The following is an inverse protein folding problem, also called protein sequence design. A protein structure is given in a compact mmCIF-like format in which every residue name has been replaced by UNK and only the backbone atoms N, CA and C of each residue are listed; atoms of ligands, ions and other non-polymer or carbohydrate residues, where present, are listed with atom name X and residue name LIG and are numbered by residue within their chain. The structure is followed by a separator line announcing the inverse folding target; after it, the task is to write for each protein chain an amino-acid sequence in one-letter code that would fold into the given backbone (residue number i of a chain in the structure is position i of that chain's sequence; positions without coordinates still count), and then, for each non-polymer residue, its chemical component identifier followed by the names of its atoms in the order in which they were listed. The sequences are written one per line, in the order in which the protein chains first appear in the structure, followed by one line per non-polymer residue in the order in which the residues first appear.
data_IF_442411245778
#
_entry.id   IF_442411245778
#
_cell.length_a   1.000
_cell.length_b   1.000
_cell.length_c   1.000
_cell.angle_alpha   90.00
_cell.angle_beta   90.00
_cell.angle_gamma   90.00
#
_symmetry.space_group_name_H-M   'P 1'
#
loop_
_entity.id
_entity.type
_entity.pdbx_description
1 polymer ?
#
# COMPACT_ATOMS: atom_id res chain seq x y z
N UNK A 1 -22.61 15.70 -13.67
CA UNK A 1 -22.72 14.01 -13.45
C UNK A 1 -22.48 14.21 -14.93
N UNK A 2 -21.77 13.10 -14.73
CA UNK A 2 -20.93 12.38 -16.53
C UNK A 2 -21.04 11.02 -16.80
N UNK A 3 -21.51 10.73 -17.93
CA UNK A 3 -22.10 9.50 -18.28
C UNK A 3 -20.96 8.66 -19.40
N UNK A 4 -20.64 7.89 -18.51
CA UNK A 4 -19.59 6.46 -19.56
C UNK A 4 -20.16 5.21 -20.04
N UNK A 5 -20.38 5.39 -21.16
CA UNK A 5 -21.21 3.77 -22.20
C UNK A 5 -19.69 3.19 -22.27
N UNK A 6 -20.61 2.02 -21.89
CA UNK A 6 -19.32 0.66 -21.70
C UNK A 6 -20.32 -0.82 -22.61
N UNK A 7 -19.29 -1.82 -22.49
CA UNK A 7 -19.89 -2.97 -23.18
C UNK A 7 -18.57 -4.14 -22.47
N UNK A 8 -19.47 -5.42 -22.07
CA UNK A 8 -19.03 -6.44 -21.09
C UNK A 8 -18.29 -7.02 -22.12
N UNK A 9 -18.40 -7.06 -23.69
CA UNK A 9 -17.49 -7.68 -24.45
C UNK A 9 -15.95 -7.17 -25.19
N UNK A 10 -15.84 -6.38 -24.07
CA UNK A 10 -14.67 -4.98 -24.73
C UNK A 10 -13.52 -5.36 -23.45
N UNK A 11 -12.75 -5.64 -24.11
CA UNK A 11 -11.36 -5.92 -22.60
C UNK A 11 -10.98 -4.59 -22.56
N UNK A 12 -10.59 -3.70 -22.88
CA UNK A 12 -10.17 -2.03 -22.71
C UNK A 12 -11.56 -1.19 -21.54
N UNK A 13 -12.64 -1.58 -21.78
CA UNK A 13 -13.70 -1.56 -20.80
C UNK A 13 -13.44 -2.00 -19.53
N UNK A 14 -13.67 -3.65 -19.49
CA UNK A 14 -12.74 -4.23 -17.93
C UNK A 14 -11.89 -3.34 -17.48
N UNK A 15 -10.91 -3.58 -18.29
CA UNK A 15 -9.92 -2.62 -17.20
C UNK A 15 -9.78 -1.38 -16.63
N UNK A 16 -10.91 -0.49 -17.75
CA UNK A 16 -11.21 0.89 -17.33
C UNK A 16 -11.91 1.01 -16.30
N UNK A 17 -13.19 0.06 -16.00
CA UNK A 17 -14.23 -0.30 -15.00
C UNK A 17 -13.66 -0.58 -13.48
N UNK A 18 -12.17 -1.15 -13.98
CA UNK A 18 -11.58 -2.13 -12.79
C UNK A 18 -10.88 -0.89 -12.60
N UNK A 19 -9.99 0.16 -13.13
CA UNK A 19 -9.47 1.33 -12.41
C UNK A 19 -10.72 2.24 -11.59
N UNK A 20 -11.50 2.53 -12.56
CA UNK A 20 -12.38 3.90 -12.11
C UNK A 20 -13.30 3.01 -10.53
N UNK A 21 -13.25 1.63 -10.54
CA UNK A 21 -14.38 1.20 -8.88
C UNK A 21 -13.37 0.96 -7.88
N UNK A 22 -11.81 1.41 -8.06
CA UNK A 22 -11.01 1.44 -6.69
C UNK A 22 -10.98 3.02 -6.65
N UNK A 23 -11.29 3.38 -7.64
CA UNK A 23 -10.98 5.39 -7.05
C UNK A 23 -12.57 6.00 -6.45
N UNK A 24 -12.29 6.71 -5.81
CA UNK A 24 -14.22 7.70 -5.66
C UNK A 24 -14.37 8.45 -6.55
N UNK A 25 -13.66 8.56 -8.07
CA UNK A 25 -14.05 9.06 -9.06
C UNK A 25 -15.65 8.33 -9.48
N UNK A 26 -15.89 7.10 -9.16
CA UNK A 26 -16.94 6.26 -9.52
C UNK A 26 -18.42 7.12 -8.74
N UNK A 27 -18.68 7.82 -7.97
CA UNK A 27 -19.92 8.64 -7.43
C UNK A 27 -20.42 9.52 -8.20
N UNK A 28 -19.34 10.28 -9.04
CA UNK A 28 -19.42 11.52 -10.14
C UNK A 28 -20.04 11.04 -11.53
N UNK A 29 -19.52 9.52 -12.24
CA UNK A 29 -20.51 8.79 -12.94
C UNK A 29 -20.86 7.81 -13.43
N UNK A 30 -21.75 8.04 -13.94
CA UNK A 30 -23.17 7.35 -14.23
C UNK A 30 -22.65 6.14 -15.39
N UNK A 31 -22.76 4.99 -15.17
CA UNK A 31 -22.33 3.60 -16.07
C UNK A 31 -23.76 3.35 -17.04
N UNK A 32 -23.52 3.34 -18.10
CA UNK A 32 -24.64 2.21 -18.82
C UNK A 32 -24.07 1.73 -19.89
N UNK A 33 -24.38 0.50 -19.71
CA UNK A 33 -23.86 -0.68 -20.33
C UNK A 33 -24.77 -1.42 -21.87
N UNK A 34 -24.36 -0.88 -22.90
CA UNK A 34 -24.77 -0.82 -24.01
C UNK A 34 -25.20 -2.08 -24.40
N UNK A 35 -24.54 -3.28 -24.03
CA UNK A 35 -24.94 -4.70 -24.86
C UNK A 35 -26.64 -4.86 -25.16
N UNK A 36 -27.65 -4.24 -23.80
CA UNK A 36 -28.87 -4.74 -24.69
C UNK A 36 -29.32 -3.44 -24.85
N UNK A 37 -29.43 -3.65 -26.60
CA UNK A 37 -29.81 -2.91 -27.16
C UNK A 37 -30.77 -3.35 -28.07
N UNK A 38 -31.83 -2.63 -28.44
CA UNK A 38 -32.95 -2.77 -29.35
C UNK A 38 -33.17 -1.72 -30.54
N UNK A 39 -33.37 -2.10 -31.98
CA UNK A 39 -33.71 -1.36 -32.57
C UNK A 39 -35.15 -1.00 -32.72
N UNK A 40 -35.66 0.07 -32.41
CA UNK A 40 -37.09 0.92 -32.97
C UNK A 40 -37.23 1.88 -33.93
N UNK A 41 -38.21 1.60 -35.11
CA UNK A 41 -38.06 2.96 -35.60
C UNK A 41 -36.55 3.49 -36.50
N UNK A 42 -35.95 2.48 -36.68
CA UNK A 42 -34.58 2.97 -37.48
C UNK A 42 -33.41 3.48 -35.98
N UNK A 43 -34.50 3.25 -35.13
CA UNK A 43 -33.32 4.41 -33.87
C UNK A 43 -33.29 3.07 -32.32
N UNK A 44 -31.85 3.15 -32.17
CA UNK A 44 -31.68 2.66 -31.05
C UNK A 44 -31.24 3.00 -29.97
N UNK A 45 -32.16 1.67 -29.16
CA UNK A 45 -32.56 2.11 -27.81
C UNK A 45 -31.78 0.87 -26.97
N UNK A 46 -31.22 1.45 -25.85
CA UNK A 46 -30.66 0.53 -24.70
C UNK A 46 -31.50 0.62 -23.36
N UNK A 47 -31.45 -1.10 -23.21
CA UNK A 47 -32.56 -1.32 -22.10
C UNK A 47 -31.67 -1.65 -20.48
N UNK A 48 -32.34 -0.87 -20.05
CA UNK A 48 -31.26 -1.40 -18.53
C UNK A 48 -32.09 -2.01 -17.76
N UNK A 49 -31.48 -2.58 -16.63
CA UNK A 49 -31.62 -3.68 -16.03
C UNK A 49 -33.19 -3.31 -15.00
N UNK A 50 -33.61 -1.84 -14.83
CA UNK A 50 -34.94 -1.06 -14.25
C UNK A 50 -36.07 -1.51 -15.52
N UNK A 51 -35.97 -1.97 -16.44
CA UNK A 51 -36.81 -2.21 -17.59
C UNK A 51 -36.83 -1.27 -18.42
N UNK A 52 -36.87 0.14 -17.95
CA UNK A 52 -36.39 2.00 -19.03
C UNK A 52 -35.59 1.36 -20.13
N UNK A 53 -35.59 1.98 -21.33
CA UNK A 53 -35.74 2.06 -22.33
C UNK A 53 -35.05 3.89 -22.49
N UNK A 54 -33.41 3.83 -22.91
CA UNK A 54 -32.79 4.95 -23.46
C UNK A 54 -32.44 5.42 -24.22
N UNK A 55 -32.61 6.27 -25.02
CA UNK A 55 -31.89 6.66 -26.81
C UNK A 55 -30.73 6.48 -26.79
N UNK A 56 -29.89 5.70 -27.53
CA UNK A 56 -28.40 5.44 -27.58
C UNK A 56 -28.57 7.21 -28.59
N UNK A 57 -27.16 7.85 -28.66
CA UNK A 57 -27.21 9.16 -28.91
C UNK A 57 -25.94 8.41 -30.15
N UNK A 58 -26.51 8.99 -31.27
CA UNK A 58 -26.19 8.56 -32.66
C UNK A 58 -24.37 9.08 -32.81
N UNK A 59 -23.79 9.67 -32.28
CA UNK A 59 -22.86 10.95 -31.70
C UNK A 59 -21.55 9.09 -31.34
N UNK A 60 -22.12 7.86 -30.64
CA UNK A 60 -21.30 6.63 -29.99
C UNK A 60 -21.28 5.88 -31.03
N UNK A 61 -20.03 5.89 -31.31
CA UNK A 61 -19.86 4.33 -32.66
C UNK A 61 -19.34 3.56 -32.09
N UNK A 62 -18.30 4.06 -30.43
CA UNK A 62 -17.35 2.60 -30.60
C UNK A 62 -17.54 2.74 -28.91
N UNK A 63 -17.12 2.31 -28.35
CA UNK A 63 -16.35 1.80 -26.89
C UNK A 63 -15.60 1.40 -26.25
N UNK A 64 -14.72 2.01 -25.07
CA UNK A 64 -15.64 3.03 -24.25
C UNK A 64 -15.80 4.33 -24.91
N UNK A 65 -16.60 5.04 -24.66
CA UNK A 65 -16.70 6.62 -24.85
C UNK A 65 -17.79 6.96 -23.64
N UNK A 66 -16.97 7.92 -23.33
CA UNK A 66 -17.52 8.86 -22.24
C UNK A 66 -18.37 10.43 -22.50
N UNK A 67 -19.56 10.80 -22.47
CA UNK A 67 -19.75 12.19 -22.68
C UNK A 67 -19.68 13.12 -21.03
N UNK A 68 -19.20 14.11 -20.87
CA UNK A 68 -18.98 15.07 -20.01
C UNK A 68 -20.47 15.87 -20.05
N UNK A 69 -21.30 15.78 -19.36
CA UNK A 69 -22.52 16.99 -19.74
C UNK A 69 -22.05 18.38 -18.66
N UNK A 70 -21.18 17.99 -17.85
CA UNK A 70 -20.76 18.99 -17.12
C UNK A 70 -19.88 20.31 -17.74
N UNK A 71 -19.53 19.73 -19.18
CA UNK A 71 -18.15 20.73 -19.74
C UNK A 71 -19.09 20.45 -21.71
N UNK A 72 -20.25 20.53 -21.42
CA UNK A 72 -20.45 21.07 -22.45
C UNK A 72 -21.15 19.85 -23.67
N UNK A 73 -21.28 18.61 -22.93
CA UNK A 73 -21.26 17.52 -24.09
C UNK A 73 -20.21 17.19 -24.76
N UNK A 74 -18.89 17.30 -24.07
CA UNK A 74 -17.91 17.04 -24.52
C UNK A 74 -17.77 15.11 -24.46
N UNK A 75 -17.59 14.63 -25.89
CA UNK A 75 -17.22 13.15 -25.55
C UNK A 75 -15.58 13.18 -25.80
N UNK A 76 -15.28 12.03 -25.16
CA UNK A 76 -14.06 11.11 -24.47
C UNK A 76 -13.80 9.87 -25.02
N UNK A 77 -13.11 9.78 -26.07
CA UNK A 77 -12.69 8.15 -26.37
C UNK A 77 -11.27 8.06 -26.38
N UNK A 78 -10.88 6.31 -25.81
CA UNK A 78 -9.56 6.22 -25.50
C UNK A 78 -8.52 6.73 -24.37
N UNK A 79 -7.60 6.74 -24.62
CA UNK A 79 -7.24 7.63 -23.74
C UNK A 79 -7.30 9.10 -22.84
N UNK A 80 -8.29 9.57 -23.90
CA UNK A 80 -9.03 10.89 -23.55
C UNK A 80 -9.91 10.77 -21.93
N UNK A 81 -10.50 9.40 -21.84
CA UNK A 81 -11.02 9.06 -20.65
C UNK A 81 -9.99 8.89 -19.33
N UNK A 82 -8.86 7.83 -19.73
CA UNK A 82 -8.05 7.94 -18.19
C UNK A 82 -7.55 9.20 -17.77
N UNK A 83 -6.86 9.59 -19.12
CA UNK A 83 -6.65 11.35 -18.77
C UNK A 83 -7.27 12.12 -17.86
N UNK A 84 -8.76 12.18 -18.12
CA UNK A 84 -9.78 12.81 -17.33
C UNK A 84 -9.94 12.47 -16.01
N UNK A 85 -10.00 11.08 -15.81
CA UNK A 85 -10.23 10.12 -14.85
C UNK A 85 -8.85 10.89 -13.89
N UNK A 86 -7.81 10.62 -14.20
CA UNK A 86 -6.29 10.60 -13.26
C UNK A 86 -6.57 12.08 -13.10
N UNK A 87 -6.68 13.21 -13.70
CA UNK A 87 -6.94 14.84 -13.55
C UNK A 87 -7.89 14.77 -12.44
N UNK A 88 -9.16 13.87 -12.33
CA UNK A 88 -9.49 14.15 -11.59
C UNK A 88 -9.33 13.40 -9.82
N UNK A 89 -8.84 12.22 -10.14
CA UNK A 89 -7.67 11.65 -8.66
C UNK A 89 -6.93 12.79 -8.18
N UNK A 90 -6.14 13.44 -9.12
CA UNK A 90 -5.01 14.41 -8.51
C UNK A 90 -5.20 15.23 -7.98
N UNK A 91 -6.96 16.11 -8.09
CA UNK A 91 -7.59 17.49 -7.86
C UNK A 91 -8.17 17.24 -6.31
N UNK A 92 -8.61 15.43 -6.47
CA UNK A 92 -9.06 14.98 -4.87
C UNK A 92 -8.13 14.55 -3.96
N UNK A 93 -6.85 14.20 -4.23
CA UNK A 93 -5.81 13.82 -3.65
C UNK A 93 -4.97 15.14 -3.42
N UNK A 94 -4.97 16.12 -3.97
CA UNK A 94 -4.46 17.42 -3.78
C UNK A 94 -5.25 17.97 -2.21
N UNK A 95 -6.61 17.76 -2.26
CA UNK A 95 -7.11 18.05 -0.65
C UNK A 95 -6.85 17.88 0.80
N UNK A 96 -5.74 16.60 -0.05
CA UNK A 96 -5.89 15.23 1.24
C UNK A 96 -4.04 15.51 2.02
N UNK A 97 -3.29 16.83 1.34
CA UNK A 97 -2.46 16.97 1.54
C UNK A 97 -2.19 18.39 3.30
N UNK A 98 -3.04 18.63 3.21
CA UNK A 98 -3.57 19.38 4.73
C UNK A 98 -3.72 18.60 6.11
N UNK A 99 -3.42 19.00 6.81
CA UNK A 99 -2.87 18.57 7.93
C UNK A 99 -4.96 18.68 8.32
N UNK A 100 -5.31 18.08 9.28
CA UNK A 100 -6.79 17.85 9.55
C UNK A 100 -6.52 18.57 10.83
N UNK A 101 -7.19 19.74 10.93
CA UNK A 101 -7.14 20.85 12.30
C UNK A 101 -7.37 19.86 13.90
N UNK A 102 -8.56 18.81 13.38
CA UNK A 102 -9.08 18.18 14.56
C UNK A 102 -8.62 16.95 14.43
N UNK A 103 -7.65 16.20 13.67
CA UNK A 103 -7.08 14.23 14.09
C UNK A 103 -7.07 14.26 15.14
N UNK A 104 -8.16 13.70 15.58
CA UNK A 104 -7.83 12.68 17.14
C UNK A 104 -7.21 11.85 17.14
N UNK A 105 -6.63 11.01 15.80
CA UNK A 105 -5.11 10.19 15.91
C UNK A 105 -3.89 10.61 16.42
N UNK A 106 -3.87 10.97 17.66
CA UNK A 106 -2.68 11.52 18.11
C UNK A 106 -1.79 10.08 18.54
N UNK A 107 -1.13 10.82 17.00
CA UNK A 107 -0.16 9.94 16.17
C UNK A 107 1.04 10.88 17.34
N UNK A 108 1.04 10.85 18.37
CA UNK A 108 2.50 11.32 19.60
C UNK A 108 4.30 12.11 18.65
N UNK A 109 3.64 13.34 17.62
CA UNK A 109 4.58 14.08 17.34
C UNK A 109 3.96 15.24 16.62
N UNK A 110 3.67 15.93 17.96
CA UNK A 110 3.62 17.72 18.11
C UNK A 110 4.94 18.39 17.76
N UNK A 111 5.03 19.44 16.49
CA UNK A 111 6.16 19.80 16.10
C UNK A 111 6.16 20.69 16.93
N UNK A 112 7.59 21.09 18.05
CA UNK A 112 8.08 22.24 18.91
C UNK A 112 7.58 23.86 18.90
N UNK A 113 6.97 23.66 17.30
CA UNK A 113 6.26 24.88 16.43
C UNK A 113 5.48 25.25 17.27
N UNK A 114 4.76 24.48 17.95
CA UNK A 114 2.54 24.59 18.58
C UNK A 114 2.90 24.16 19.41
N UNK A 115 2.88 25.03 21.01
CA UNK A 115 2.56 24.72 22.73
C UNK A 115 1.29 24.61 22.43
N UNK A 116 0.73 24.24 23.61
CA UNK A 116 -0.15 24.00 23.93
C UNK A 116 -0.71 24.81 24.66
N UNK A 117 -1.89 25.63 25.11
CA UNK A 117 -2.47 26.62 25.72
C UNK A 117 -2.41 26.88 26.91
N UNK A 118 -2.39 25.98 27.79
CA UNK A 118 -2.15 25.70 29.19
C UNK A 118 -0.61 25.82 29.33
N UNK A 119 0.38 25.97 28.74
CA UNK A 119 1.77 25.82 28.92
C UNK A 119 2.38 27.39 29.19
N UNK A 120 3.08 27.72 30.41
CA UNK A 120 3.55 29.47 31.27
C UNK A 120 4.84 28.93 30.19
N UNK A 121 5.49 30.09 29.17
CA UNK A 121 7.04 30.08 29.09
C UNK A 121 7.71 30.12 29.81
N UNK A 122 7.76 30.33 30.82
CA UNK A 122 8.93 30.14 31.80
C UNK A 122 9.38 28.44 31.85
N UNK A 123 8.24 27.59 31.73
CA UNK A 123 8.40 26.46 31.60
C UNK A 123 9.16 25.78 30.29
N UNK A 124 8.54 26.14 29.04
CA UNK A 124 9.67 26.41 27.41
C UNK A 124 10.39 26.26 27.39
N UNK A 125 11.80 26.85 28.32
CA UNK A 125 13.06 27.53 28.73
C UNK A 125 13.97 26.19 28.65
N UNK A 126 15.09 26.45 28.05
CA UNK A 126 16.45 25.34 28.30
C UNK A 126 16.26 25.07 29.64
N UNK A 127 15.81 25.90 30.77
CA UNK A 127 15.87 25.61 32.24
C UNK A 127 14.65 25.15 32.91
N UNK A 128 13.53 25.20 32.02
CA UNK A 128 12.66 24.39 32.45
C UNK A 128 12.03 23.08 32.38
N UNK A 129 11.18 22.84 33.62
CA UNK A 129 11.10 21.07 33.62
C UNK A 129 10.19 20.32 32.64
N UNK A 130 9.66 20.92 31.66
CA UNK A 130 8.58 20.87 31.04
C UNK A 130 7.02 20.72 31.78
N UNK A 131 7.35 21.04 32.99
CA UNK A 131 5.75 20.77 33.66
C UNK A 131 4.79 19.52 33.72
N UNK A 132 3.42 19.72 33.61
CA UNK A 132 2.40 18.53 33.01
C UNK A 132 2.77 17.67 31.91
N UNK A 133 3.71 18.03 30.92
CA UNK A 133 3.94 17.99 29.53
C UNK A 133 4.30 16.39 29.29
N UNK A 134 3.68 15.92 28.40
CA UNK A 134 3.90 14.75 28.50
C UNK A 134 5.33 14.66 27.71
N UNK A 135 6.59 14.39 28.25
CA UNK A 135 7.42 14.12 27.25
C UNK A 135 7.82 12.68 26.39
N UNK A 136 7.48 13.49 25.19
CA UNK A 136 7.32 12.79 24.00
C UNK A 136 8.84 11.90 23.52
N UNK A 137 8.99 10.54 23.61
CA UNK A 137 10.68 10.01 23.04
C UNK A 137 11.69 10.92 23.78
N UNK A 138 11.43 11.53 24.69
CA UNK A 138 13.03 12.52 25.73
C UNK A 138 12.77 12.28 27.13
N UNK A 139 13.58 12.11 27.82
CA UNK A 139 14.06 11.56 29.11
C UNK A 139 14.68 12.71 29.70
N UNK A 140 13.96 13.11 31.07
CA UNK A 140 15.10 14.00 31.72
C UNK A 140 16.60 13.41 32.09
N UNK A 141 17.27 14.43 32.43
CA UNK A 141 18.39 14.32 32.69
C UNK A 141 18.88 13.62 34.25
N UNK A 142 18.43 12.94 34.73
CA UNK A 142 17.92 11.79 36.13
C UNK A 142 17.37 10.90 35.57
N UNK A 143 16.82 10.51 34.45
CA UNK A 143 16.65 9.50 33.97
C UNK A 143 17.54 8.60 33.78
N UNK A 144 17.53 7.25 34.29
CA UNK A 144 18.69 6.07 34.55
C UNK A 144 17.73 4.40 33.97
N UNK A 145 18.05 4.19 32.46
CA UNK A 145 17.17 3.16 32.04
C UNK A 145 18.38 1.97 32.00
N UNK A 146 17.94 1.13 32.13
CA UNK A 146 18.63 -0.21 32.12
C UNK A 146 17.61 -1.18 31.09
N UNK A 147 18.66 -1.21 29.81
CA UNK A 147 18.32 -2.18 28.76
C UNK A 147 18.37 -3.47 29.07
N UNK A 148 17.36 -4.22 29.52
CA UNK A 148 17.72 -5.86 29.49
C UNK A 148 18.16 -6.20 28.07
N UNK A 149 19.04 -6.54 28.27
CA UNK A 149 19.84 -7.24 26.88
C UNK A 149 19.75 -9.13 27.32
N UNK A 150 19.21 -9.43 26.01
CA UNK A 150 19.38 -10.91 26.36
C UNK A 150 20.83 -11.80 26.56
N UNK A 151 20.71 -13.06 27.52
CA UNK A 151 21.95 -12.93 28.18
C UNK A 151 23.01 -13.76 26.75
N UNK A 152 24.43 -13.51 26.77
CA UNK A 152 25.35 -13.40 25.95
C UNK A 152 25.46 -15.00 25.63
N UNK A 153 25.73 -15.46 24.65
CA UNK A 153 25.24 -17.14 24.29
C UNK A 153 26.61 -17.50 23.58
N UNK A 154 27.23 -16.25 23.37
CA UNK A 154 28.56 -15.97 22.37
C UNK A 154 29.70 -17.32 22.99
N UNK A 155 30.12 -18.66 22.38
CA UNK A 155 30.78 -19.33 22.65
C UNK A 155 32.22 -18.68 21.70
N UNK A 156 32.88 -18.42 22.19
CA UNK A 156 34.35 -18.26 21.42
C UNK A 156 34.96 -19.25 20.48
N UNK A 157 34.60 -19.78 19.24
CA UNK A 157 35.63 -20.67 18.07
C UNK A 157 37.17 -20.29 17.88
N UNK A 158 37.69 -19.87 19.16
CA UNK A 158 39.09 -19.99 19.28
C UNK A 158 39.58 -21.22 19.82
N UNK A 159 40.16 -22.30 19.23
CA UNK A 159 41.48 -23.34 19.94
C UNK A 159 42.24 -22.63 20.76
N UNK A 160 42.05 -22.64 22.19
CA UNK A 160 43.30 -22.26 23.29
C UNK A 160 44.05 -23.67 23.36
N UNK A 161 45.10 -23.40 23.38
CA UNK A 161 45.98 -24.38 23.33
C UNK A 161 46.23 -25.28 24.67
N UNK A 162 45.38 -25.47 25.51
CA UNK A 162 45.16 -26.12 26.55
C UNK A 162 44.07 -27.29 26.32
N UNK A 163 43.56 -27.14 24.95
CA UNK A 163 42.12 -28.88 24.40
C UNK A 163 42.39 -29.64 23.97
N UNK A 164 43.50 -30.52 23.94
CA UNK A 164 44.69 -31.29 23.83
C UNK A 164 42.81 -32.36 23.06
N UNK A 165 41.81 -32.21 23.68
CA UNK A 165 40.53 -33.01 23.17
C UNK A 165 39.67 -33.10 22.37
N UNK A 166 40.05 -31.56 21.62
CA UNK A 166 38.98 -31.01 20.03
C UNK A 166 40.12 -31.47 19.31
N UNK A 167 41.73 -31.66 19.63
CA UNK A 167 42.63 -32.31 17.99
C UNK A 167 42.14 -33.59 18.23
N UNK A 168 41.52 -34.42 18.59
CA UNK A 168 41.30 -36.13 19.12
C UNK A 168 40.11 -36.02 18.28
N UNK A 169 39.13 -35.01 18.70
CA UNK A 169 37.39 -35.58 18.20
C UNK A 169 38.05 -34.92 16.55
N UNK A 170 38.26 -34.24 16.26
CA UNK A 170 38.42 -33.65 14.74
C UNK A 170 39.32 -35.03 13.87
N UNK A 171 40.37 -35.55 14.84
CA UNK A 171 41.11 -37.27 14.09
C UNK A 171 40.01 -38.17 13.63
N UNK A 172 39.08 -38.19 14.98
CA UNK A 172 38.00 -39.74 15.14
C UNK A 172 37.16 -38.97 14.02
N UNK A 173 36.74 -38.03 13.70
CA UNK A 173 35.79 -37.95 12.67
C UNK A 173 36.17 -37.83 11.58
N UNK A 174 37.68 -37.57 11.43
CA UNK A 174 38.01 -37.83 9.83
C UNK A 174 38.40 -39.16 9.59
N UNK A 175 38.82 -40.19 10.79
CA UNK A 175 39.00 -42.03 10.39
C UNK A 175 37.60 -41.94 10.18
N UNK A 176 36.35 -41.87 10.53
CA UNK A 176 34.88 -42.51 10.38
C UNK A 176 34.68 -42.11 8.98
N UNK A 177 35.06 -40.87 8.36
CA UNK A 177 34.63 -40.69 6.90
C UNK A 177 35.24 -40.90 5.70
N UNK A 178 36.43 -42.06 6.06
CA UNK A 178 37.44 -42.56 5.15
C UNK A 178 36.56 -43.96 4.84
N UNK A 179 36.66 -44.61 3.58
CA UNK A 179 35.51 -45.89 3.83
C UNK A 179 36.90 -47.08 3.81
N UNK A 180 36.87 -47.89 4.75
CA UNK A 180 38.22 -48.69 4.81
C UNK A 180 38.08 -50.10 4.01
N UNK A 181 39.04 -50.00 2.80
CA UNK A 181 39.21 -50.72 2.29
C UNK A 181 39.76 -52.29 2.71
N UNK A 182 38.73 -53.19 2.37
CA UNK A 182 38.92 -54.18 3.04
C UNK A 182 39.90 -54.98 2.35
N UNK A 183 41.42 -55.84 2.90
CA UNK A 183 42.67 -56.48 2.02
C UNK A 183 41.69 -57.70 1.96
N UNK A 184 41.70 -58.17 0.71
CA UNK A 184 41.20 -59.66 -0.14
C UNK A 184 42.00 -60.65 0.83
N UNK A 185 43.25 -60.80 1.86
CA UNK A 185 43.97 -61.77 2.37
C UNK A 185 43.93 -61.99 3.63
N UNK A 186 42.90 -61.47 4.32
CA UNK A 186 43.07 -62.15 5.64
C UNK A 186 40.99 -62.87 5.75
N UNK A 187 40.57 -62.84 4.87
CA UNK A 187 39.21 -63.85 5.41
C UNK A 187 38.90 -65.22 5.54
N UNK A 188 40.13 -66.01 5.15
CA UNK A 188 40.37 -67.55 5.55
C UNK A 188 41.62 -67.70 6.97
N UNK A 189 41.47 -67.56 8.11
CA UNK A 189 41.63 -68.18 9.06
C UNK A 189 41.14 -67.93 10.11
#
# INVERSE_FOLDING_TARGET
MDVLYYSNYCNFCKELLTNITKSDVKKDIYFICIDKRVKKNGLIYIQLENGKEIKLPDIIKTVPTMILFSRGNLQLEGNGIYNYINTMEKERNVIRDEPDAFSLNFDSISSDTYSFIDTEPDQMNAKGDGGSMQMHNYVDISYADNITTPPENYVSNRITSSDENVLNNYMKERENELPVHKNPLTDNL
#
